data_IF_832993012282
#
_entry.id   IF_832993012282
#
_cell.length_a   1.000
_cell.length_b   1.000
_cell.length_c   1.000
_cell.angle_alpha   90.00
_cell.angle_beta   90.00
_cell.angle_gamma   90.00
#
_symmetry.space_group_name_H-M   'P 1'
#
loop_
_entity.id
_entity.type
_entity.pdbx_description
1 polymer ?
#
# COMPACT_ATOMS: atom_id res chain seq x y z
N UNK A 1 9.06 -16.62 6.58
CA UNK A 1 10.00 -16.30 7.71
C UNK A 1 11.61 -16.51 6.98
N UNK A 2 11.79 -18.03 6.99
CA UNK A 2 13.35 -18.27 6.52
C UNK A 2 13.87 -17.65 5.21
N UNK A 3 13.04 -17.04 4.23
CA UNK A 3 13.60 -15.91 3.35
C UNK A 3 14.36 -14.78 3.49
N UNK A 4 13.34 -14.11 4.56
CA UNK A 4 14.07 -12.86 4.93
C UNK A 4 15.40 -12.19 5.88
N UNK A 5 15.10 -14.10 6.52
CA UNK A 5 16.50 -14.12 7.60
C UNK A 5 17.70 -14.29 5.87
N UNK A 6 17.35 -14.95 5.24
CA UNK A 6 18.76 -15.35 4.31
C UNK A 6 18.95 -14.00 3.88
N UNK A 7 17.83 -13.33 3.20
CA UNK A 7 18.33 -11.78 2.23
C UNK A 7 18.44 -10.99 3.35
N UNK A 8 18.16 -11.01 4.46
CA UNK A 8 18.93 -9.60 5.51
C UNK A 8 20.55 -10.49 5.98
N UNK A 9 20.89 -11.12 5.66
CA UNK A 9 21.94 -12.09 6.18
C UNK A 9 22.59 -11.92 4.75
N UNK A 10 22.44 -11.74 3.72
CA UNK A 10 22.87 -11.25 2.50
C UNK A 10 23.67 -9.78 1.94
N UNK A 11 22.31 -9.49 2.71
CA UNK A 11 22.61 -7.40 3.01
C UNK A 11 23.18 -7.34 3.66
N UNK A 12 23.40 -7.34 5.45
CA UNK A 12 24.38 -7.37 5.78
C UNK A 12 26.18 -7.57 5.90
N UNK A 13 26.49 -8.71 4.67
CA UNK A 13 27.34 -8.96 4.44
C UNK A 13 28.03 -8.34 3.44
N UNK A 14 27.02 -7.63 3.17
CA UNK A 14 27.75 -6.74 1.74
C UNK A 14 26.76 -6.99 0.17
N UNK A 15 25.74 -7.86 -0.11
CA UNK A 15 25.18 -8.56 -0.45
C UNK A 15 24.24 -7.85 -0.92
N UNK A 16 24.42 -6.75 -1.62
CA UNK A 16 23.30 -5.47 -2.08
C UNK A 16 22.30 -5.63 -3.17
N UNK A 17 22.96 -6.48 -4.14
CA UNK A 17 22.27 -6.70 -5.48
C UNK A 17 21.80 -7.95 -5.55
N UNK A 18 20.80 -7.94 -4.36
CA UNK A 18 19.80 -9.73 -4.70
C UNK A 18 19.37 -9.77 -5.92
N UNK A 19 19.59 -10.59 -6.66
CA UNK A 19 18.54 -11.12 -7.80
C UNK A 19 17.38 -12.43 -7.45
N UNK A 20 15.58 -11.91 -7.67
CA UNK A 20 14.82 -13.06 -7.08
C UNK A 20 13.97 -13.48 -8.14
N UNK A 21 13.51 -14.40 -7.84
CA UNK A 21 12.44 -14.53 -9.04
C UNK A 21 10.69 -14.39 -8.14
N UNK A 22 10.01 -14.27 -8.93
CA UNK A 22 8.37 -14.10 -8.57
C UNK A 22 7.81 -14.27 -9.88
N UNK A 23 7.36 -15.68 -9.19
CA UNK A 23 6.18 -16.09 -10.75
C UNK A 23 7.08 -16.84 -12.13
N UNK A 24 8.18 -17.22 -11.67
CA UNK A 24 9.17 -17.16 -13.10
C UNK A 24 10.07 -15.79 -13.48
N UNK A 25 9.54 -15.17 -13.34
CA UNK A 25 10.19 -13.44 -13.40
C UNK A 25 11.58 -13.11 -12.64
N UNK A 26 12.67 -13.09 -13.16
CA UNK A 26 13.66 -12.65 -12.49
C UNK A 26 13.13 -10.76 -11.96
N UNK A 27 13.21 -10.53 -10.75
CA UNK A 27 13.49 -9.00 -10.24
C UNK A 27 14.59 -8.54 -9.19
N UNK A 28 14.64 -7.41 -9.28
CA UNK A 28 15.83 -6.76 -7.89
C UNK A 28 14.67 -6.93 -7.11
N UNK A 29 15.32 -7.72 -5.60
CA UNK A 29 15.09 -7.73 -4.35
C UNK A 29 15.53 -6.82 -3.46
N UNK A 30 14.31 -5.98 -3.01
CA UNK A 30 15.19 -4.63 -3.03
C UNK A 30 14.92 -4.71 -1.29
N UNK A 31 16.14 -4.15 -0.89
CA UNK A 31 16.72 -4.56 0.64
C UNK A 31 16.00 -3.19 1.63
N UNK A 32 15.71 -2.14 1.44
CA UNK A 32 14.99 -1.14 2.58
C UNK A 32 14.92 -1.50 3.78
N UNK A 33 13.93 -2.93 3.95
CA UNK A 33 13.43 -3.16 5.04
C UNK A 33 14.42 -4.04 5.97
N UNK A 34 15.29 -4.58 5.58
CA UNK A 34 16.36 -5.07 6.06
C UNK A 34 17.54 -4.28 6.66
N UNK A 35 17.79 -3.12 5.78
CA UNK A 35 18.70 -1.97 6.15
C UNK A 35 17.91 -0.75 7.41
N UNK A 36 16.20 -1.08 7.33
CA UNK A 36 16.18 -0.44 8.38
C UNK A 36 16.07 -0.93 9.99
N UNK A 37 15.65 -2.28 10.27
CA UNK A 37 16.07 -3.11 11.01
C UNK A 37 17.49 -3.56 10.97
N UNK A 38 18.39 -3.43 10.47
CA UNK A 38 19.92 -3.57 11.02
C UNK A 38 20.56 -3.18 11.93
N UNK A 39 19.96 -1.73 12.52
CA UNK A 39 20.06 -1.26 13.70
C UNK A 39 19.68 -2.06 15.11
N UNK A 40 18.74 -2.95 15.43
CA UNK A 40 17.91 -3.84 15.91
C UNK A 40 18.82 -4.89 16.08
N UNK A 41 20.08 -5.76 15.01
CA UNK A 41 20.49 -6.84 15.26
C UNK A 41 21.24 -6.20 16.58
N UNK A 42 21.83 -5.13 16.69
CA UNK A 42 23.13 -5.33 17.87
C UNK A 42 22.46 -5.23 19.31
N UNK A 43 21.25 -5.30 19.44
CA UNK A 43 20.39 -5.72 20.38
C UNK A 43 20.79 -7.27 21.22
N UNK A 44 21.39 -7.86 19.96
CA UNK A 44 21.65 -9.34 20.60
C UNK A 44 20.16 -10.42 20.44
N UNK A 45 19.18 -9.80 20.26
CA UNK A 45 18.25 -10.80 19.97
C UNK A 45 18.06 -11.52 18.41
N UNK A 46 17.20 -12.73 18.12
CA UNK A 46 17.53 -13.20 17.06
C UNK A 46 16.79 -12.96 16.01
N UNK A 47 17.21 -12.76 14.35
CA UNK A 47 16.42 -12.56 13.55
C UNK A 47 15.23 -12.77 13.23
N UNK A 48 14.68 -13.87 13.81
CA UNK A 48 13.43 -14.52 13.84
C UNK A 48 12.70 -13.51 14.68
N UNK A 49 13.03 -13.40 15.74
CA UNK A 49 12.16 -12.46 16.54
C UNK A 49 12.25 -10.87 15.92
N UNK A 50 13.28 -10.97 15.63
CA UNK A 50 13.07 -9.03 14.90
C UNK A 50 12.25 -8.49 14.00
N UNK A 51 12.09 -10.32 13.02
CA UNK A 51 11.19 -9.45 12.11
C UNK A 51 9.82 -10.04 12.40
N UNK A 52 9.62 -10.65 13.75
CA UNK A 52 7.72 -10.56 13.91
C UNK A 52 7.67 -9.52 14.88
N UNK A 53 8.77 -9.18 15.63
CA UNK A 53 8.56 -7.66 16.59
C UNK A 53 8.57 -6.75 15.38
N UNK A 54 9.29 -6.72 14.57
CA UNK A 54 9.06 -5.20 13.71
C UNK A 54 7.60 -5.29 13.14
N UNK A 55 7.15 -6.84 12.68
CA UNK A 55 5.63 -6.69 11.93
C UNK A 55 5.04 -6.90 12.68
N UNK A 56 4.89 -6.97 14.28
CA UNK A 56 3.66 -6.15 15.37
C UNK A 56 3.65 -5.05 15.40
N UNK A 57 4.77 -4.10 14.83
CA UNK A 57 5.02 -2.79 15.62
C UNK A 57 4.77 -2.19 14.57
N UNK A 58 5.05 -2.12 13.34
CA UNK A 58 4.39 -1.77 12.18
C UNK A 58 3.35 -2.06 11.95
N UNK A 59 2.54 -3.25 11.68
CA UNK A 59 0.76 -3.28 11.98
C UNK A 59 0.36 -2.51 13.29
N UNK A 60 0.79 -2.36 14.96
CA UNK A 60 0.33 -1.62 15.31
C UNK A 60 0.34 -0.07 15.16
N UNK A 61 1.37 -0.21 14.52
CA UNK A 61 1.70 1.29 14.42
C UNK A 61 0.71 1.85 13.46
N UNK A 62 0.25 0.75 12.66
CA UNK A 62 -0.42 1.64 10.58
C UNK A 62 -1.87 1.92 11.51
N UNK A 63 -2.13 1.22 12.77
CA UNK A 63 -3.49 1.91 13.22
C UNK A 63 -3.55 3.58 13.58
N UNK A 64 -2.38 3.56 14.69
CA UNK A 64 -1.81 5.00 15.06
C UNK A 64 -1.78 5.98 13.58
N UNK A 65 -0.89 5.54 12.51
CA UNK A 65 -1.07 6.67 11.32
C UNK A 65 -2.04 6.81 10.50
N UNK A 66 -3.10 5.44 10.43
CA UNK A 66 -4.63 5.90 9.91
C UNK A 66 -5.45 6.57 10.86
N UNK A 67 -5.16 6.61 11.98
CA UNK A 67 -5.53 7.53 13.37
C UNK A 67 -5.61 9.39 12.78
N UNK A 68 -4.39 9.46 12.88
CA UNK A 68 -3.73 10.83 12.37
C UNK A 68 -3.82 11.19 11.02
N UNK A 69 -3.69 10.56 10.13
CA UNK A 69 -4.11 10.85 8.99
C UNK A 69 -5.47 11.44 8.79
N UNK A 70 -6.57 10.51 9.11
CA UNK A 70 -8.03 10.75 9.05
C UNK A 70 -8.42 11.76 9.58
N UNK A 71 -7.84 12.11 11.30
CA UNK A 71 -8.70 13.00 12.19
C UNK A 71 -7.90 14.24 11.52
N UNK A 72 -6.53 14.47 11.15
CA UNK A 72 -6.23 15.49 10.55
C UNK A 72 -6.67 15.76 9.02
N UNK A 73 -6.71 14.96 8.30
CA UNK A 73 -7.04 15.41 6.90
C UNK A 73 -8.89 16.08 7.53
N UNK A 74 -9.79 15.40 8.12
CA UNK A 74 -11.16 16.05 8.52
C UNK A 74 -11.48 16.79 9.76
N UNK A 75 -10.09 16.96 10.38
CA UNK A 75 -10.31 17.76 11.40
C UNK A 75 -11.29 17.17 12.72
N UNK A 76 -11.52 15.78 12.70
CA UNK A 76 -12.34 15.48 13.73
C UNK A 76 -11.12 13.94 14.48
N UNK A 77 -11.63 13.70 15.29
CA UNK A 77 -11.14 12.80 16.04
C UNK A 77 -11.88 11.23 16.02
N UNK A 78 -13.11 11.76 15.99
CA UNK A 78 -13.84 10.45 15.73
C UNK A 78 -13.98 9.77 14.50
N UNK A 79 -13.93 10.35 13.70
CA UNK A 79 -13.70 10.28 12.24
C UNK A 79 -12.27 9.25 12.21
N UNK A 80 -11.32 9.73 12.47
CA UNK A 80 -10.25 9.12 12.68
C UNK A 80 -10.37 7.90 13.54
N UNK A 81 -10.64 7.67 14.60
CA UNK A 81 -11.29 6.24 15.48
C UNK A 81 -11.81 5.62 14.51
N UNK A 82 -12.71 6.35 13.88
CA UNK A 82 -13.20 4.86 12.83
C UNK A 82 -12.40 4.79 11.76
N UNK A 83 -11.77 5.48 11.23
CA UNK A 83 -10.75 5.03 10.00
C UNK A 83 -9.56 3.76 10.83
N UNK A 84 -9.22 4.12 12.40
CA UNK A 84 -8.88 3.35 12.71
C UNK A 84 -8.84 1.93 13.11
N UNK A 85 -10.50 2.37 13.44
CA UNK A 85 -10.79 0.81 13.83
C UNK A 85 -11.31 0.03 12.47
N UNK A 86 -11.52 0.84 11.63
CA UNK A 86 -12.04 -0.46 10.38
C UNK A 86 -10.50 -0.86 9.59
N UNK A 87 -9.55 -0.37 9.78
CA UNK A 87 -7.92 -0.80 9.31
C UNK A 87 -7.99 -1.69 9.84
N UNK A 88 -8.01 -2.03 11.61
CA UNK A 88 -7.39 -2.70 12.37
C UNK A 88 -9.00 -3.68 12.35
N UNK A 89 -10.25 -3.90 12.26
CA UNK A 89 -11.24 -5.00 12.24
C UNK A 89 -11.03 -5.89 11.06
N UNK A 90 -10.11 -5.90 9.95
CA UNK A 90 -10.25 -6.43 9.08
C UNK A 90 -8.76 -7.21 8.44
N UNK A 91 -9.36 -8.69 7.31
CA UNK A 91 -8.30 -9.50 8.09
C UNK A 91 -7.21 -9.21 7.04
N UNK A 92 -7.07 -8.48 5.82
CA UNK A 92 -5.95 -7.48 5.21
C UNK A 92 -4.90 -7.53 6.18
N UNK A 93 -4.79 -6.93 6.99
CA UNK A 93 -3.35 -6.54 7.47
C UNK A 93 -2.82 -8.09 8.18
N UNK A 94 -3.65 -8.36 9.31
CA UNK A 94 -3.14 -9.98 9.49
C UNK A 94 -2.93 -11.35 8.54
N UNK A 95 -3.68 -10.76 7.12
CA UNK A 95 -3.04 -12.07 6.16
C UNK A 95 -2.23 -11.94 5.64
N UNK A 96 -1.44 -10.50 5.45
CA UNK A 96 -0.36 -10.19 4.89
C UNK A 96 0.71 -10.50 6.30
N UNK A 97 0.85 -10.41 7.09
CA UNK A 97 1.80 -10.83 8.73
C UNK A 97 1.58 -12.28 8.46
N UNK A 98 0.80 -12.86 8.15
CA UNK A 98 0.42 -14.38 8.99
C UNK A 98 1.59 -15.25 7.49
N UNK A 99 1.31 -14.57 5.89
CA UNK A 99 2.15 -15.41 5.35
C UNK A 99 3.67 -14.61 5.42
N UNK A 100 4.06 -13.99 5.73
CA UNK A 100 5.24 -13.40 6.53
C UNK A 100 6.08 -12.77 5.25
N UNK A 101 5.16 -11.63 4.78
CA UNK A 101 5.43 -10.82 3.83
C UNK A 101 5.98 -9.33 4.37
N UNK A 102 7.00 -9.68 4.94
CA UNK A 102 7.61 -8.78 5.84
C UNK A 102 7.86 -7.08 4.99
N UNK A 103 8.75 -7.48 3.99
CA UNK A 103 8.45 -6.01 2.72
C UNK A 103 7.83 -5.75 2.29
N UNK A 104 6.52 -6.34 2.32
CA UNK A 104 5.28 -5.72 2.00
C UNK A 104 4.48 -4.55 3.10
N UNK A 105 4.56 -5.37 4.42
CA UNK A 105 4.09 -4.88 5.70
C UNK A 105 4.71 -3.50 5.93
N UNK A 106 6.08 -3.28 5.80
CA UNK A 106 6.72 -2.39 5.89
C UNK A 106 6.75 -1.29 5.07
N UNK A 107 6.73 -1.95 3.60
CA UNK A 107 6.21 -1.27 2.35
C UNK A 107 5.03 -0.09 2.78
N UNK A 108 4.50 -1.04 2.76
CA UNK A 108 2.63 -0.31 3.52
C UNK A 108 2.75 0.57 4.78
N UNK A 109 3.57 0.23 5.31
CA UNK A 109 3.65 1.39 6.51
C UNK A 109 4.22 2.55 6.54
N UNK A 110 5.57 2.43 5.28
CA UNK A 110 6.45 3.19 5.58
C UNK A 110 5.34 4.57 4.59
N UNK A 111 4.31 3.95 3.40
CA UNK A 111 3.47 4.68 2.54
C UNK A 111 2.45 5.14 3.48
N UNK A 112 2.24 4.62 4.81
CA UNK A 112 1.34 5.17 5.34
C UNK A 112 1.58 6.29 6.03
N UNK A 113 3.16 6.32 6.44
CA UNK A 113 3.56 7.20 7.06
C UNK A 113 4.06 8.59 6.12
N UNK A 114 4.26 8.33 5.06
CA UNK A 114 4.62 9.42 4.11
C UNK A 114 3.30 10.02 4.17
N UNK A 115 2.10 9.19 3.82
CA UNK A 115 0.96 10.07 3.23
C UNK A 115 0.84 10.95 4.59
N UNK A 116 0.98 10.43 5.96
CA UNK A 116 0.83 11.04 6.82
C UNK A 116 1.32 12.08 7.50
N UNK A 117 2.84 12.44 6.85
CA UNK A 117 3.46 13.61 6.80
C UNK A 117 3.03 14.56 5.40
N UNK A 118 2.44 14.01 4.59
CA UNK A 118 1.74 14.79 4.01
C UNK A 118 0.75 15.37 4.06
N UNK A 119 -0.12 14.89 5.08
CA UNK A 119 -1.65 15.27 5.42
C UNK A 119 -1.28 16.87 6.66
N UNK A 120 0.15 16.75 7.35
CA UNK A 120 0.41 17.38 7.95
C UNK A 120 1.23 18.50 7.49
N UNK A 121 1.62 18.53 6.12
CA UNK A 121 2.76 19.43 5.87
C UNK A 121 2.12 20.31 4.67
N UNK A 122 1.38 19.65 3.88
CA UNK A 122 0.63 20.36 2.57
C UNK A 122 -0.40 21.32 3.03
N UNK A 123 -0.46 22.36 1.63
CA UNK A 123 0.49 23.20 0.61
C UNK A 123 1.75 23.78 1.65
N UNK A 124 1.73 24.07 3.07
CA UNK A 124 2.27 25.16 3.86
C UNK A 124 3.30 24.69 4.28
N UNK A 125 3.62 23.51 4.56
CA UNK A 125 5.36 23.82 4.80
C UNK A 125 6.13 22.55 4.73
N UNK A 126 7.20 23.58 3.89
CA UNK A 126 8.00 22.94 2.81
C UNK A 126 9.51 23.58 3.15
N UNK A 127 9.79 23.34 4.39
CA UNK A 127 10.87 23.46 5.45
C UNK A 127 11.78 22.51 4.84
N UNK A 128 13.39 22.25 4.99
CA UNK A 128 14.36 21.21 4.44
C UNK A 128 13.97 20.35 5.38
N UNK A 129 13.53 20.09 6.38
CA UNK A 129 13.77 18.83 7.61
C UNK A 129 12.21 18.21 6.98
N UNK A 130 11.41 18.87 6.13
CA UNK A 130 10.00 18.26 6.33
C UNK A 130 10.92 17.97 4.19
N UNK A 131 11.40 18.01 3.81
CA UNK A 131 11.80 17.52 2.70
C UNK A 131 12.59 16.24 2.57
N UNK A 132 13.09 16.52 3.48
CA UNK A 132 14.12 15.00 3.70
C UNK A 132 13.55 14.02 4.42
N UNK A 133 13.07 14.07 5.49
CA UNK A 133 11.46 13.19 5.38
C UNK A 133 11.07 12.27 4.36
N UNK A 134 10.65 13.41 3.72
CA UNK A 134 9.27 12.70 2.26
C UNK A 134 10.69 12.22 1.70
N UNK A 135 11.99 12.70 1.06
CA UNK A 135 12.62 12.02 0.24
C UNK A 135 13.00 10.71 0.76
N UNK A 136 14.02 10.29 2.34
CA UNK A 136 13.94 8.99 2.98
C UNK A 136 12.82 8.25 2.98
N UNK A 137 11.23 9.08 3.09
CA UNK A 137 10.43 7.73 3.00
C UNK A 137 10.37 7.24 1.81
N UNK A 138 10.22 8.16 0.98
CA UNK A 138 10.45 7.80 -0.60
C UNK A 138 10.98 6.83 -1.29
N UNK A 139 12.79 6.80 -1.12
CA UNK A 139 13.76 6.01 -1.13
C UNK A 139 13.66 4.72 -0.28
N UNK A 140 12.50 4.44 0.84
CA UNK A 140 12.67 3.78 1.90
C UNK A 140 11.40 3.12 1.27
N UNK A 141 10.23 3.52 0.43
CA UNK A 141 9.51 2.92 -0.14
C UNK A 141 9.84 2.28 -2.15
N UNK A 142 11.02 3.01 -2.32
CA UNK A 142 10.78 2.40 -3.59
C UNK A 142 12.48 1.43 -3.55
N UNK A 143 13.03 1.10 -2.13
CA UNK A 143 13.86 0.64 -1.57
C UNK A 143 12.95 -0.94 -0.67
N UNK A 144 11.87 -0.70 -0.47
CA UNK A 144 11.11 -1.96 0.73
C UNK A 144 10.29 -2.60 0.02
N UNK A 145 9.59 -2.41 -1.22
CA UNK A 145 9.40 -3.44 -2.16
C UNK A 145 8.59 -3.24 -3.23
N UNK A 146 9.14 -3.51 -4.74
CA UNK A 146 9.45 -3.74 -5.86
C UNK A 146 7.77 -3.06 -6.22
N UNK A 147 6.68 -3.84 -5.91
CA UNK A 147 5.30 -3.66 -5.75
C UNK A 147 4.77 -2.31 -5.55
N UNK A 148 5.20 -2.02 -4.66
CA UNK A 148 4.84 -0.47 -3.89
C UNK A 148 5.56 0.74 -4.29
N UNK A 149 6.87 0.30 -4.88
CA UNK A 149 7.60 1.34 -6.17
C UNK A 149 6.87 1.49 -6.89
N UNK A 150 6.23 0.31 -8.16
CA UNK A 150 5.77 0.46 -9.50
C UNK A 150 4.34 1.22 -8.70
N UNK A 151 3.50 0.90 -8.16
CA UNK A 151 2.11 1.49 -7.51
C UNK A 151 2.35 2.51 -7.22
N UNK A 152 3.06 3.68 -6.21
CA UNK A 152 3.66 4.66 -5.73
C UNK A 152 3.82 5.20 -7.15
N UNK A 153 4.54 4.86 -7.68
CA UNK A 153 5.31 5.78 -9.17
C UNK A 153 4.04 5.97 -10.14
N UNK A 154 3.47 4.99 -10.36
CA UNK A 154 2.50 4.85 -11.43
C UNK A 154 1.47 6.53 -11.04
N UNK A 155 1.02 6.18 -9.29
CA UNK A 155 0.50 6.70 -8.58
C UNK A 155 0.64 8.22 -8.83
N UNK A 156 2.21 8.59 -8.80
CA UNK A 156 2.65 9.69 -8.76
C UNK A 156 2.51 10.34 -10.18
N UNK A 157 2.60 9.85 -11.26
CA UNK A 157 2.41 10.22 -12.80
C UNK A 157 1.11 10.08 -12.37
N UNK A 158 0.14 10.60 -12.26
CA UNK A 158 -0.98 10.47 -12.69
C UNK A 158 -1.30 11.66 -11.71
N UNK A 159 -0.83 11.64 -9.81
CA UNK A 159 -1.09 12.55 -9.00
C UNK A 159 -0.83 13.41 -9.14
N UNK A 160 0.73 14.12 -9.74
CA UNK A 160 1.69 15.40 -9.82
C UNK A 160 0.71 15.87 -10.82
N UNK A 161 0.81 15.44 -12.19
CA UNK A 161 0.16 16.44 -13.39
C UNK A 161 -1.19 16.79 -12.72
N UNK A 162 -2.28 16.17 -12.01
CA UNK A 162 -3.35 16.62 -11.83
C UNK A 162 -3.49 17.67 -10.59
N UNK A 163 -2.69 17.85 -9.62
CA UNK A 163 -2.05 18.49 -8.49
C UNK A 163 -1.62 20.19 -9.41
N UNK A 164 -1.12 19.62 -10.31
CA UNK A 164 -0.51 21.08 -11.22
C UNK A 164 -1.69 21.24 -11.47
N UNK A 165 -2.37 21.14 -12.05
CA UNK A 165 -3.79 21.51 -12.78
C UNK A 165 -4.47 22.10 -11.71
N UNK A 166 -4.93 21.55 -10.78
CA UNK A 166 -5.63 21.93 -9.71
C UNK A 166 -5.23 23.22 -8.86
N UNK A 167 -3.63 23.43 -8.71
CA UNK A 167 -3.21 24.54 -8.56
C UNK A 167 -3.26 25.72 -9.48
N UNK A 168 -3.51 25.69 -10.46
CA UNK A 168 -3.47 26.94 -11.59
C UNK A 168 -3.41 28.31 -11.07
N UNK A 169 -4.63 28.45 -10.12
CA UNK A 169 -4.99 29.69 -9.32
C UNK A 169 -4.30 30.07 -7.92
N UNK A 170 -3.20 28.96 -7.35
CA UNK A 170 -2.93 28.63 -6.15
C UNK A 170 -1.21 28.87 -6.15
N UNK A 171 -0.79 29.85 -6.38
CA UNK A 171 0.55 29.92 -6.39
C UNK A 171 1.53 29.26 -5.37
N UNK A 172 0.55 28.84 -4.25
CA UNK A 172 1.32 28.01 -2.87
C UNK A 172 1.24 26.79 -3.14
N UNK A 173 -0.32 26.56 -3.64
CA UNK A 173 -0.20 25.16 -4.19
C UNK A 173 0.66 24.42 -5.15
N UNK A 174 1.15 25.66 -6.43
CA UNK A 174 2.01 25.44 -7.33
C UNK A 174 3.23 24.65 -6.56
N UNK A 175 3.80 25.66 -6.05
CA UNK A 175 4.76 25.52 -5.00
C UNK A 175 5.51 24.41 -4.38
N UNK A 176 4.08 24.13 -3.92
CA UNK A 176 3.58 22.67 -2.83
C UNK A 176 4.28 21.03 -3.69
N UNK A 177 3.47 21.40 -5.30
CA UNK A 177 4.12 20.56 -6.50
C UNK A 177 4.98 20.52 -6.74
N UNK A 178 5.62 21.85 -7.22
CA UNK A 178 7.08 21.42 -7.63
C UNK A 178 8.20 20.85 -6.58
N UNK A 179 7.75 21.23 -4.89
CA UNK A 179 8.47 20.82 -3.79
C UNK A 179 8.11 19.42 -3.84
N UNK A 180 7.31 18.55 -4.41
CA UNK A 180 7.08 17.24 -4.07
C UNK A 180 7.32 16.59 -5.51
N UNK A 181 7.53 17.31 -6.70
CA UNK A 181 8.35 17.21 -7.80
C UNK A 181 9.78 16.60 -7.53
N UNK A 182 10.45 17.89 -6.39
CA UNK A 182 11.84 17.69 -6.23
C UNK A 182 11.75 16.58 -5.17
N UNK A 183 11.12 16.31 -4.53
CA UNK A 183 11.48 15.29 -3.37
C UNK A 183 11.49 14.04 -4.22
N UNK A 184 10.25 13.66 -5.05
CA UNK A 184 10.37 12.92 -5.95
C UNK A 184 10.92 12.62 -7.08
N UNK A 185 11.61 13.47 -7.49
CA UNK A 185 12.71 13.05 -8.60
C UNK A 185 14.32 12.94 -7.63
N UNK A 186 14.72 13.47 -6.45
CA UNK A 186 15.47 13.57 -5.59
C UNK A 186 15.51 11.81 -5.03
N UNK A 187 14.56 11.23 -4.57
CA UNK A 187 14.35 9.81 -4.13
C UNK A 187 14.68 9.41 -5.55
N UNK A 188 14.18 9.41 -6.74
CA UNK A 188 13.76 8.60 -7.81
C UNK A 188 15.43 8.25 -8.85
N UNK A 189 16.66 9.54 -8.11
CA UNK A 189 17.91 9.58 -8.76
C UNK A 189 18.17 8.97 -8.19
N UNK A 190 18.43 8.79 -6.41
CA UNK A 190 19.04 8.32 -5.69
C UNK A 190 18.96 6.96 -5.80
N UNK A 191 17.58 6.31 -6.15
CA UNK A 191 17.55 4.84 -5.81
C UNK A 191 17.68 4.17 -7.13
N UNK A 192 17.76 5.20 -8.60
CA UNK A 192 17.91 4.75 -9.99
C UNK A 192 19.77 4.32 -9.48
N UNK A 193 20.78 5.48 -8.98
CA UNK A 193 22.18 5.29 -9.21
C UNK A 193 22.25 4.54 -8.30
N UNK A 194 22.07 4.41 -7.14
CA UNK A 194 22.89 3.73 -6.26
C UNK A 194 22.42 2.48 -6.22
N UNK A 195 21.20 1.89 -6.46
CA UNK A 195 20.50 0.49 -6.49
C UNK A 195 20.54 0.24 -7.97
N UNK A 196 19.52 0.77 -8.53
CA UNK A 196 18.40 0.07 -9.89
C UNK A 196 19.60 -0.41 -10.73
N UNK A 197 20.93 0.75 -11.20
CA UNK A 197 21.66 0.95 -11.86
C UNK A 197 22.39 -0.44 -12.16
N UNK A 198 22.14 -1.68 -11.08
CA UNK A 198 23.27 -2.97 -11.48
C UNK A 198 22.09 -3.55 -11.37
N UNK A 199 20.92 -3.30 -11.58
CA UNK A 199 20.15 -4.67 -12.19
C UNK A 199 19.58 -3.33 -13.61
N UNK A 200 20.42 -2.91 -14.65
CA UNK A 200 19.32 -1.91 -15.64
C UNK A 200 19.63 -2.92 -16.84
N UNK A 201 20.45 -4.45 -17.02
CA UNK A 201 20.64 -5.32 -17.94
C UNK A 201 18.98 -5.93 -17.40
N UNK A 202 19.11 -6.69 -16.57
CA UNK A 202 17.22 -6.94 -15.83
C UNK A 202 16.52 -6.57 -16.53
N UNK A 203 16.25 -5.06 -15.87
CA UNK A 203 15.01 -4.54 -16.55
C UNK A 203 15.30 -3.80 -18.05
N UNK A 204 15.95 -4.04 -19.00
CA UNK A 204 15.80 -3.58 -20.17
C UNK A 204 15.50 -5.08 -20.49
N UNK A 205 15.73 -6.27 -20.38
CA UNK A 205 15.64 -7.94 -20.99
C UNK A 205 13.77 -7.99 -20.84
N UNK A 206 12.98 -7.49 -19.02
CA UNK A 206 11.93 -7.31 -19.27
C UNK A 206 11.53 -6.63 -20.06
N UNK A 207 11.47 -5.28 -20.15
CA UNK A 207 10.91 -4.53 -20.99
C UNK A 207 10.77 -5.23 -22.42
N UNK A 208 12.00 -5.44 -23.00
CA UNK A 208 12.17 -6.46 -24.34
C UNK A 208 11.64 -7.20 -24.48
N UNK A 209 11.56 -8.43 -23.54
CA UNK A 209 11.28 -9.66 -23.76
C UNK A 209 9.37 -9.84 -23.14
N UNK A 210 8.66 -8.70 -22.49
CA UNK A 210 7.28 -8.30 -22.27
C UNK A 210 6.72 -8.04 -23.95
N UNK A 211 7.49 -7.13 -24.34
CA UNK A 211 7.04 -5.98 -25.39
C UNK A 211 6.87 -6.84 -26.97
N UNK A 212 8.03 -7.93 -26.81
CA UNK A 212 7.97 -9.12 -27.71
C UNK A 212 7.50 -10.26 -27.65
N UNK A 213 7.23 -10.91 -26.92
CA UNK A 213 6.68 -12.21 -26.74
C UNK A 213 5.69 -12.31 -25.60
N UNK A 214 5.55 -11.60 -25.06
CA UNK A 214 4.07 -10.96 -24.32
C UNK A 214 4.16 -11.44 -22.66
N UNK A 215 4.00 -11.31 -21.68
CA UNK A 215 3.95 -11.44 -20.59
C UNK A 215 4.07 -13.08 -19.64
N UNK A 216 3.08 -13.98 -20.52
CA UNK A 216 2.46 -15.25 -20.26
C UNK A 216 3.93 -16.29 -20.61
N UNK A 217 4.69 -15.75 -21.98
CA UNK A 217 5.85 -16.72 -22.33
C UNK A 217 7.25 -16.25 -21.52
N UNK A 218 7.23 -14.72 -21.31
CA UNK A 218 8.13 -14.51 -20.25
C UNK A 218 8.63 -15.22 -18.78
N UNK A 219 6.81 -15.74 -18.31
CA UNK A 219 6.81 -16.06 -17.05
C UNK A 219 6.86 -17.61 -17.52
N UNK A 220 6.97 -17.94 -18.15
CA UNK A 220 6.59 -19.79 -18.61
C UNK A 220 5.57 -20.04 -17.25
N UNK A 221 4.62 -19.91 -17.52
CA UNK A 221 2.97 -20.07 -16.78
C UNK A 221 1.87 -20.15 -17.52
N UNK A 222 1.36 -20.60 -17.60
CA UNK A 222 -0.20 -21.03 -18.14
C UNK A 222 -1.09 -19.94 -18.27
N UNK A 223 -1.97 -19.38 -19.10
CA UNK A 223 -2.55 -18.27 -18.66
C UNK A 223 -3.89 -18.89 -17.73
N UNK A 224 -4.46 -18.16 -17.18
CA UNK A 224 -5.41 -18.20 -15.96
C UNK A 224 -6.99 -17.86 -16.85
N UNK A 225 -7.84 -18.44 -16.52
CA UNK A 225 -8.94 -17.95 -16.92
C UNK A 225 -9.72 -16.59 -16.25
N UNK A 226 -10.35 -16.22 -17.01
CA UNK A 226 -11.05 -14.56 -16.49
C UNK A 226 -11.93 -14.82 -15.70
N UNK A 227 -12.64 -16.20 -15.84
CA UNK A 227 -14.03 -16.42 -14.37
C UNK A 227 -12.55 -16.85 -13.00
N UNK A 228 -11.50 -17.38 -13.16
CA UNK A 228 -11.17 -17.64 -12.26
C UNK A 228 -10.74 -16.12 -11.45
N UNK A 229 -10.25 -15.90 -12.19
CA UNK A 229 -9.18 -14.23 -11.85
C UNK A 229 -10.19 -13.44 -11.27
N UNK A 230 -11.66 -13.10 -11.80
CA UNK A 230 -12.86 -12.67 -11.58
C UNK A 230 -13.39 -12.95 -9.58
N UNK A 231 -13.09 -14.61 -10.01
CA UNK A 231 -13.67 -15.06 -8.61
C UNK A 231 -12.56 -14.51 -7.26
N UNK A 232 -11.11 -14.85 -7.93
CA UNK A 232 -10.41 -14.84 -6.78
C UNK A 232 -10.28 -12.79 -6.58
N UNK A 233 -10.29 -12.45 -7.11
CA UNK A 233 -10.92 -10.97 -7.12
C UNK A 233 -11.96 -10.50 -6.21
N UNK A 234 -13.35 -11.16 -6.52
CA UNK A 234 -14.50 -11.26 -5.53
C UNK A 234 -14.45 -11.68 -4.33
N UNK A 235 -14.07 -13.45 -4.31
CA UNK A 235 -14.00 -13.72 -3.24
C UNK A 235 -12.34 -13.42 -1.99
N UNK A 236 -11.50 -13.87 -2.78
CA UNK A 236 -10.65 -13.43 -2.27
C UNK A 236 -10.58 -12.22 -2.05
N UNK A 237 -10.32 -11.37 -3.02
CA UNK A 237 -10.04 -10.15 -2.90
C UNK A 237 -11.13 -8.73 -1.60
N UNK A 238 -11.84 -8.83 -2.38
CA UNK A 238 -13.18 -7.80 -1.98
C UNK A 238 -13.90 -8.30 -0.67
N UNK A 239 -14.56 -9.92 -0.48
CA UNK A 239 -14.60 -10.84 0.57
C UNK A 239 -13.69 -10.91 1.52
N UNK A 240 -12.69 -11.55 1.95
CA UNK A 240 -12.14 -12.21 2.39
C UNK A 240 -11.24 -10.88 3.28
N UNK A 241 -10.67 -10.13 2.32
CA UNK A 241 -9.72 -9.21 2.63
C UNK A 241 -10.17 -8.18 3.93
N UNK A 242 -11.35 -7.38 2.91
CA UNK A 242 -12.38 -6.56 3.83
C UNK A 242 -13.37 -6.56 4.36
N UNK A 243 -14.49 -7.81 3.69
CA UNK A 243 -15.59 -8.05 4.58
C UNK A 243 -16.20 -7.26 4.02
N UNK A 244 -16.30 -6.84 2.24
CA UNK A 244 -17.11 -6.48 1.61
C UNK A 244 -17.81 -5.26 1.61
N UNK A 245 -17.96 -4.99 2.78
CA UNK A 245 -18.72 -3.67 3.11
C UNK A 245 -17.71 -2.88 3.04
N UNK A 246 -16.68 -2.80 3.88
CA UNK A 246 -15.51 -0.96 3.46
C UNK A 246 -15.64 -1.10 2.16
N UNK A 247 -15.55 -2.40 1.08
CA UNK A 247 -15.63 -1.81 -0.20
C UNK A 247 -16.50 -0.74 -0.76
N UNK A 248 -17.50 -1.48 -0.32
CA UNK A 248 -19.15 -0.96 -0.81
C UNK A 248 -19.34 0.76 -0.47
N UNK A 249 -18.67 0.66 0.48
CA UNK A 249 -18.93 2.16 1.62
C UNK A 249 -17.94 3.45 0.72
N UNK A 250 -16.97 2.92 0.09
CA UNK A 250 -16.00 3.60 -0.46
C UNK A 250 -16.57 4.68 -1.72
N UNK A 251 -17.65 4.01 -2.67
CA UNK A 251 -18.37 4.91 -3.42
C UNK A 251 -18.83 6.59 -2.76
N UNK A 252 -19.99 6.24 -2.02
CA UNK A 252 -20.20 7.21 -0.84
C UNK A 252 -19.30 8.29 -0.21
N UNK A 253 -18.60 7.25 0.45
CA UNK A 253 -17.08 7.97 1.16
C UNK A 253 -16.47 8.76 0.06
N UNK A 254 -16.05 8.41 -0.82
CA UNK A 254 -15.09 9.32 -2.71
C UNK A 254 -15.96 10.71 -2.44
N UNK A 255 -17.37 10.39 -2.98
CA UNK A 255 -18.08 11.71 -3.62
C UNK A 255 -18.02 12.80 -2.54
N UNK A 256 -18.27 12.26 -0.71
CA UNK A 256 -18.43 13.06 -0.04
C UNK A 256 -16.69 13.84 0.53
N UNK A 257 -15.97 13.42 -0.11
CA UNK A 257 -13.89 13.59 0.04
C UNK A 257 -14.45 14.96 -1.01
N UNK A 258 -15.11 14.49 -2.29
CA UNK A 258 -14.95 15.56 -2.79
C UNK A 258 -15.67 16.99 -2.94
N UNK A 259 -16.00 16.91 -1.26
CA UNK A 259 -16.84 18.00 -1.01
C UNK A 259 -15.69 19.54 -1.29
N UNK A 260 -15.68 20.42 -0.93
CA UNK A 260 -14.91 21.67 -0.98
C UNK A 260 -14.30 21.85 -0.03
N UNK A 261 -14.74 21.33 1.19
CA UNK A 261 -13.81 21.35 2.81
C UNK A 261 -12.96 20.58 2.54
N UNK A 262 -12.80 19.51 1.58
CA UNK A 262 -11.63 18.47 1.82
C UNK A 262 -10.97 18.35 0.46
N UNK A 263 -11.55 19.05 -1.13
CA UNK A 263 -11.13 19.29 -1.98
C UNK A 263 -9.67 19.76 -1.93
N UNK A 264 -9.12 20.89 -1.15
CA UNK A 264 -7.67 21.49 -1.04
C UNK A 264 -6.75 20.45 -0.11
N UNK A 265 -7.05 19.59 0.55
CA UNK A 265 -6.26 18.15 0.96
C UNK A 265 -5.80 17.63 -0.33
N UNK A 266 -4.38 16.98 -0.49
CA UNK A 266 -3.70 16.11 -1.06
C UNK A 266 -4.36 14.98 -1.14
N UNK A 267 -5.48 14.42 -0.18
CA UNK A 267 -5.73 13.49 -0.07
C UNK A 267 -6.71 12.80 -0.91
N UNK A 268 -7.72 13.62 -1.58
CA UNK A 268 -8.72 13.04 -2.30
C UNK A 268 -8.43 12.55 -3.58
N UNK A 269 -7.46 13.58 -4.32
CA UNK A 269 -6.69 13.35 -5.69
C UNK A 269 -5.65 12.08 -5.42
N UNK A 270 -5.04 11.91 -4.23
CA UNK A 270 -4.06 10.90 -3.86
C UNK A 270 -4.77 9.69 -4.00
N UNK A 271 -5.91 9.38 -3.26
CA UNK A 271 -7.09 8.32 -2.94
C UNK A 271 -7.19 7.91 -4.79
N UNK A 272 -8.10 8.57 -5.14
CA UNK A 272 -7.98 8.37 -6.78
C UNK A 272 -7.45 7.84 -7.44
N UNK A 273 -6.21 8.77 -7.23
CA UNK A 273 -4.58 7.88 -8.07
C UNK A 273 -4.52 6.59 -8.17
N UNK A 274 -4.58 6.18 -6.58
CA UNK A 274 -4.30 4.94 -5.95
C UNK A 274 -5.62 4.19 -6.53
N UNK A 275 -6.40 4.23 -6.13
CA UNK A 275 -7.34 3.54 -7.24
C UNK A 275 -7.37 3.24 -8.41
N UNK A 276 -6.95 4.28 -9.13
CA UNK A 276 -6.70 4.43 -10.56
C UNK A 276 -5.53 3.15 -10.61
N UNK A 277 -4.71 3.64 -10.29
CA UNK A 277 -3.64 2.22 -10.65
C UNK A 277 -4.12 1.01 -9.91
N UNK A 278 -4.75 0.95 -8.94
CA UNK A 278 -5.10 -0.24 -8.38
C UNK A 278 -6.20 -0.81 -9.42
N UNK A 279 -7.18 -0.47 -9.67
CA UNK A 279 -8.22 -1.08 -11.09
C UNK A 279 -7.49 -1.28 -12.44
N UNK A 280 -6.60 -0.31 -12.88
CA UNK A 280 -5.57 -0.76 -13.97
C UNK A 280 -4.88 -1.94 -13.39
N UNK A 281 -4.21 -2.39 -12.06
CA UNK A 281 -3.46 -3.36 -12.31
C UNK A 281 -4.76 -4.46 -12.19
N UNK A 282 -5.80 -4.91 -11.37
CA UNK A 282 -6.53 -5.46 -11.51
C UNK A 282 -7.41 -6.02 -12.74
N UNK A 283 -7.31 -5.40 -13.59
CA UNK A 283 -7.56 -5.21 -15.02
C UNK A 283 -6.48 -6.14 -16.02
N UNK A 284 -5.74 -5.38 -15.78
CA UNK A 284 -4.58 -6.05 -16.65
C UNK A 284 -4.66 -7.93 -16.24
N UNK A 285 -4.48 -8.67 -16.10
CA UNK A 285 -4.69 -10.03 -15.84
C UNK A 285 -6.14 -10.31 -16.50
N UNK A 286 -7.22 -9.46 -17.00
CA UNK A 286 -8.38 -10.19 -17.19
C UNK A 286 -8.02 -9.72 -19.11
N UNK A 287 -6.93 -9.46 -19.22
CA UNK A 287 -6.46 -8.81 -20.66
C UNK A 287 -5.43 -9.83 -20.91
N UNK A 288 -4.34 -10.17 -20.52
CA UNK A 288 -3.03 -10.19 -20.47
C UNK A 288 -3.47 -11.74 -20.56
N UNK A 289 -4.44 -12.37 -19.49
CA UNK A 289 -4.58 -13.85 -18.87
C UNK A 289 -3.40 -14.10 -17.89
N UNK A 290 -2.59 -13.43 -17.40
CA UNK A 290 -1.19 -13.37 -16.42
C UNK A 290 -1.50 -13.63 -15.33
N UNK A 291 -0.96 -14.49 -14.45
CA UNK A 291 -0.87 -14.48 -12.96
C UNK A 291 0.05 -13.25 -12.09
N UNK A 292 0.40 -12.18 -13.00
CA UNK A 292 1.19 -11.01 -12.03
C UNK A 292 0.63 -10.19 -11.93
N UNK A 293 0.18 -10.27 -11.13
CA UNK A 293 -0.56 -9.31 -9.83
C UNK A 293 0.43 -8.71 -9.17
N UNK A 294 0.84 -7.07 -9.09
CA UNK A 294 1.26 -6.79 -8.11
C UNK A 294 0.49 -7.00 -6.78
N UNK A 295 0.77 -6.55 -6.11
CA UNK A 295 -0.14 -6.26 -4.49
C UNK A 295 -1.28 -5.38 -4.41
N UNK A 296 -1.91 -4.84 -5.84
CA UNK A 296 -2.50 -3.76 -5.74
C UNK A 296 -3.62 -3.43 -5.35
N UNK A 297 -4.27 -4.55 -4.54
CA UNK A 297 -5.29 -4.20 -3.36
C UNK A 297 -4.85 -3.92 -2.31
N UNK A 298 -3.37 -4.30 -1.61
CA UNK A 298 -3.10 -3.59 -0.61
C UNK A 298 -2.21 -2.40 -0.58
N UNK A 299 -1.63 -2.06 -2.30
CA UNK A 299 -1.62 -0.67 -2.31
C UNK A 299 -2.77 0.18 -2.04
N UNK A 300 -4.13 0.20 -2.33
CA UNK A 300 -5.00 0.75 -2.31
C UNK A 300 -6.10 1.28 -1.15
N UNK A 301 -5.73 0.13 -0.13
CA UNK A 301 -6.40 -0.31 1.05
C UNK A 301 -6.86 0.62 2.24
N UNK A 302 -5.51 1.57 2.18
CA UNK A 302 -5.27 2.70 3.21
C UNK A 302 -6.70 3.94 2.88
N UNK A 303 -6.54 3.74 1.40
CA UNK A 303 -7.71 5.03 0.96
C UNK A 303 -9.49 4.43 0.68
N UNK A 304 -8.96 2.72 0.73
CA UNK A 304 -10.65 2.04 1.13
C UNK A 304 -11.17 2.45 2.82
N UNK A 305 -10.41 2.30 3.12
CA UNK A 305 -10.45 2.48 4.80
C UNK A 305 -11.24 4.36 5.20
N UNK A 306 -9.77 4.82 4.52
CA UNK A 306 -10.40 6.34 5.08
C UNK A 306 -11.81 6.65 4.05
N UNK A 307 -11.96 6.25 2.88
CA UNK A 307 -13.35 6.63 1.89
C UNK A 307 -14.65 5.61 3.15
N UNK A 308 -14.52 4.71 3.42
CA UNK A 308 -15.05 3.65 4.03
C UNK A 308 -15.63 4.39 5.30
N UNK A 309 -14.60 5.01 6.08
CA UNK A 309 -14.97 5.72 7.46
C UNK A 309 -16.10 6.99 6.90
N UNK A 310 -15.72 7.49 6.20
CA UNK A 310 -16.76 8.70 6.02
C UNK A 310 -18.00 8.07 5.33
N UNK A 311 -17.97 7.15 4.44
CA UNK A 311 -19.46 6.14 4.08
C UNK A 311 -20.13 5.65 5.23
N UNK A 312 -19.21 5.11 6.07
CA UNK A 312 -20.13 4.95 7.50
C UNK A 312 -20.63 6.01 8.46
N UNK A 313 -19.56 7.04 8.40
CA UNK A 313 -20.10 8.16 9.01
C UNK A 313 -21.51 8.97 8.54
N UNK A 314 -21.58 9.18 7.29
CA UNK A 314 -22.63 9.75 6.40
C UNK A 314 -23.52 8.72 6.38
N UNK A 315 -23.76 7.09 6.61
CA UNK A 315 -24.88 6.32 6.69
C UNK A 315 -25.53 6.72 8.46
N UNK A 316 -24.37 6.49 9.43
CA UNK A 316 -24.96 6.65 11.31
C UNK A 316 -25.72 7.74 10.81
N UNK A 317 -25.64 9.16 10.17
CA UNK A 317 -26.32 9.72 10.28
C UNK A 317 -27.84 10.23 9.86
N UNK A 318 -27.97 8.82 8.98
CA UNK A 318 -29.56 8.63 8.30
C UNK A 318 -30.84 8.35 9.34
N UNK A 319 -29.95 8.20 10.91
CA UNK A 319 -30.88 8.13 11.94
C UNK A 319 -30.92 6.33 12.48
N UNK A 320 -31.91 5.81 13.52
CA UNK A 320 -31.60 4.14 13.98
C UNK A 320 -31.49 3.01 12.96
N UNK A 321 -32.10 3.15 11.84
CA UNK A 321 -31.78 2.05 11.09
C UNK A 321 -30.71 1.91 10.63
N UNK A 322 -30.03 2.81 10.12
CA UNK A 322 -28.91 3.10 9.07
C UNK A 322 -27.75 2.66 10.16
N UNK A 323 -28.05 2.98 11.66
CA UNK A 323 -27.15 2.99 12.66
C UNK A 323 -27.04 1.43 12.64
N UNK A 324 -28.08 0.41 12.72
CA UNK A 324 -28.39 -0.66 13.45
C UNK A 324 -27.20 -1.45 11.99
N UNK A 325 -28.11 -0.53 10.58
CA UNK A 325 -27.51 -1.42 9.67
C UNK A 325 -25.77 -1.18 9.58
N UNK A 326 -25.21 -0.18 10.15
CA UNK A 326 -23.76 -0.10 9.83
C UNK A 326 -23.37 -0.86 11.38
N UNK A 327 -24.02 -1.33 12.33
CA UNK A 327 -23.32 -2.01 13.59
C UNK A 327 -23.50 -3.43 12.81
N UNK A 328 -24.52 -4.52 12.38
CA UNK A 328 -24.53 -5.24 11.26
C UNK A 328 -23.13 -5.40 10.33
N UNK A 329 -23.02 -4.44 9.42
CA UNK A 329 -22.14 -4.31 8.67
C UNK A 329 -20.60 -4.79 9.24
N UNK A 330 -20.53 -3.99 10.45
CA UNK A 330 -19.42 -3.74 11.04
C UNK A 330 -18.94 -5.56 11.99
N UNK A 331 -20.07 -6.20 12.60
CA UNK A 331 -20.45 -7.25 13.33
C UNK A 331 -20.19 -8.45 12.23
N UNK A 332 -20.03 -8.07 11.01
CA UNK A 332 -19.60 -9.32 9.46
C UNK A 332 -18.67 -9.30 9.15
N UNK A 333 -17.81 -7.74 9.14
CA UNK A 333 -16.68 -7.55 8.99
C UNK A 333 -15.57 -8.38 9.93
N UNK A 334 -15.96 -7.81 11.19
CA UNK A 334 -15.52 -8.96 12.66
C UNK A 334 -15.54 -10.42 12.22
N UNK A 335 -16.82 -10.78 12.08
CA UNK A 335 -16.71 -12.18 12.04
C UNK A 335 -15.89 -12.82 11.17
N UNK A 336 -15.75 -12.52 10.04
CA UNK A 336 -15.20 -12.82 8.78
C UNK A 336 -13.72 -12.82 9.40
N UNK A 337 -13.26 -11.45 10.11
CA UNK A 337 -11.67 -11.87 10.46
C UNK A 337 -11.76 -12.88 11.58
N UNK A 338 -12.53 -12.80 12.30
CA UNK A 338 -11.94 -13.76 13.70
C UNK A 338 -12.40 -15.67 12.84
N UNK A 339 -12.66 -15.57 11.90
CA UNK A 339 -12.92 -16.70 11.24
C UNK A 339 -11.64 -17.19 10.54
N UNK A 340 -10.99 -16.30 9.86
CA UNK A 340 -9.78 -16.30 9.09
C UNK A 340 -8.81 -16.53 10.12
N UNK A 341 -8.71 -15.25 11.12
CA UNK A 341 -7.61 -15.81 12.57
C UNK A 341 -7.69 -17.11 13.32
N UNK A 342 -9.07 -17.40 13.25
CA UNK A 342 -9.06 -19.21 14.05
C UNK A 342 -8.62 -19.99 13.00
N UNK A 343 -8.91 -19.88 11.82
CA UNK A 343 -8.72 -20.89 10.66
C UNK A 343 -7.37 -21.09 10.72
N UNK A 344 -6.71 -20.10 10.58
CA UNK A 344 -4.90 -19.69 10.55
C UNK A 344 -4.57 -19.92 11.72
N UNK A 345 -4.91 -19.90 13.27
CA UNK A 345 -4.37 -20.47 14.43
C UNK A 345 -4.38 -21.84 14.75
N UNK A 346 -5.65 -22.24 14.43
CA UNK A 346 -6.33 -23.33 15.15
C UNK A 346 -5.95 -24.57 13.65
N UNK A 347 -6.09 -24.33 12.58
CA UNK A 347 -6.03 -25.59 12.12
C UNK A 347 -5.02 -25.01 10.84
N UNK A 348 -4.19 -24.33 11.14
CA UNK A 348 -3.03 -23.55 10.43
C UNK A 348 -3.73 -23.69 8.83
N UNK A 349 -5.00 -23.59 8.48
CA UNK A 349 -5.00 -23.53 6.92
C UNK A 349 -4.47 -21.83 6.60
N UNK A 350 -3.63 -22.04 5.57
CA UNK A 350 -3.29 -20.80 5.21
C UNK A 350 -4.33 -20.08 4.54
N UNK A 351 -4.58 -18.70 4.76
CA UNK A 351 -6.00 -17.49 4.22
C UNK A 351 -5.57 -17.62 2.61
N UNK A 352 -6.62 -17.28 2.14
CA UNK A 352 -6.63 -17.38 1.03
C UNK A 352 -5.49 -16.30 0.24
N UNK A 353 -4.24 -16.34 -0.32
CA UNK A 353 -3.12 -15.53 -1.09
C UNK A 353 -4.23 -14.41 -1.41
N UNK A 354 -3.56 -12.86 -0.90
CA UNK A 354 -3.98 -11.54 -1.44
C UNK A 354 -3.93 -11.21 -2.60
N UNK A 355 -4.06 -12.08 -3.46
CA UNK A 355 -3.47 -11.56 -4.78
C UNK A 355 -3.98 -12.08 -6.42
#
# INVERSE_FOLDING_TARGET
MQLHVNRYTLTVIGEIYIRAQHRGLPFPFPNGLYLLIAPLSLTGYGLHFLFELTAGIFEATAVLLMYLLVARLAASTRLGLLAAALYSLTAGGHMITWFAFETQVAGQWVTLLLFTVLVFAWPHRRDWLTWWVVVMLLIQVFLGHIGQFLNLSAAAVILLPWLWWQSRNDAEQRRGVLWLYGAGAGAAAFVSLFYYTAFWDLILEQIVGVSTRGLNDVTQRPPISREATLHTLWEGGLITHFGFFPVLLVIPGLLALWHPRWRRSIIPPLIVACFLVSIGQAVLPLITLNSITTRWLMFSSWGIFVAAAVGVLLLWRRGRSARLVSLAMAGYVCWITIVIWMDAMTLRLPPIEPF
#
